data_IF_966901749317
#
_entry.id   IF_966901749317
#
_cell.length_a   1.000
_cell.length_b   1.000
_cell.length_c   1.000
_cell.angle_alpha   90.00
_cell.angle_beta   90.00
_cell.angle_gamma   90.00
#
_symmetry.space_group_name_H-M   'P 1'
#
loop_
_entity.id
_entity.type
_entity.pdbx_description
1 polymer ?
#
# COMPACT_ATOMS: atom_id res chain seq x y z
N UNK A 1 27.42 -21.19 -12.10
CA UNK A 1 27.19 -20.19 -11.10
C UNK A 1 25.72 -19.90 -10.95
N UNK A 2 25.02 -19.63 -10.49
CA UNK A 2 23.83 -18.99 -10.28
C UNK A 2 23.72 -18.03 -10.19
N UNK A 3 23.63 -16.86 -11.27
CA UNK A 3 23.34 -15.74 -11.36
C UNK A 3 22.09 -15.36 -10.73
N UNK A 4 22.76 -14.12 -9.97
CA UNK A 4 22.06 -13.68 -8.83
C UNK A 4 22.17 -12.21 -8.87
N UNK A 5 21.26 -11.10 -9.12
CA UNK A 5 21.18 -9.62 -9.60
C UNK A 5 20.34 -9.32 -8.35
N UNK A 6 21.62 -8.25 -7.88
CA UNK A 6 21.51 -7.39 -6.27
C UNK A 6 21.28 -6.65 -6.41
N UNK A 7 20.50 -5.53 -5.94
CA UNK A 7 20.15 -4.26 -6.26
C UNK A 7 19.86 -3.61 -4.14
N UNK A 8 20.71 -2.50 -4.16
CA UNK A 8 20.37 -2.38 -2.79
C UNK A 8 19.95 -0.46 -3.06
N UNK A 9 18.64 -0.81 -2.43
CA UNK A 9 17.93 0.64 -2.23
C UNK A 9 17.38 1.45 -0.76
N UNK A 10 18.73 2.25 -0.74
CA UNK A 10 18.32 2.89 0.74
C UNK A 10 16.99 3.61 0.67
N UNK A 11 16.30 3.59 2.16
CA UNK A 11 15.47 4.35 2.29
C UNK A 11 15.86 5.83 2.95
N UNK A 12 15.20 6.73 2.17
CA UNK A 12 15.13 8.29 3.29
C UNK A 12 14.63 8.74 4.19
N UNK A 13 14.04 7.07 4.74
CA UNK A 13 12.77 7.97 5.97
C UNK A 13 11.61 7.94 5.72
N UNK A 14 11.25 7.72 4.30
CA UNK A 14 9.24 8.58 3.76
C UNK A 14 9.00 7.56 3.26
N UNK A 15 8.38 6.85 4.04
CA UNK A 15 8.14 5.24 3.88
C UNK A 15 7.30 5.16 3.00
N UNK A 16 6.27 5.34 2.65
CA UNK A 16 5.36 5.54 1.57
C UNK A 16 5.80 5.63 0.38
N UNK A 17 7.17 6.63 0.24
CA UNK A 17 7.90 6.89 -1.32
C UNK A 17 8.92 6.18 -0.94
N UNK A 18 9.24 5.66 -0.34
CA UNK A 18 10.90 4.53 -0.25
C UNK A 18 10.03 2.90 -0.61
N UNK A 19 8.43 2.19 -0.01
CA UNK A 19 8.25 1.65 -0.71
C UNK A 19 7.45 1.37 -2.15
N UNK A 20 7.01 2.77 -2.86
CA UNK A 20 7.14 2.72 -3.93
C UNK A 20 8.35 2.78 -4.49
N UNK A 21 9.24 3.41 -4.55
CA UNK A 21 10.75 3.08 -5.30
C UNK A 21 11.11 2.03 -5.22
N UNK A 22 10.50 1.19 -4.27
CA UNK A 22 11.42 -0.30 -3.77
C UNK A 22 10.71 -1.08 -4.94
N UNK A 23 9.12 -1.16 -5.26
CA UNK A 23 8.51 -1.83 -6.41
C UNK A 23 8.60 -1.19 -7.63
N UNK A 24 9.08 0.16 -7.46
CA UNK A 24 9.31 1.17 -8.85
C UNK A 24 10.97 -0.11 -9.58
N UNK A 25 12.12 -0.25 -8.74
CA UNK A 25 13.11 -1.04 -8.81
C UNK A 25 12.73 -2.59 -8.86
N UNK A 26 11.75 -2.82 -8.31
CA UNK A 26 11.28 -4.38 -8.19
C UNK A 26 10.63 -4.96 -9.95
N UNK A 27 9.77 -3.47 -10.52
CA UNK A 27 8.91 -3.58 -11.36
C UNK A 27 10.38 -3.74 -12.82
N UNK A 28 11.10 -2.96 -12.84
CA UNK A 28 12.44 -2.82 -13.91
C UNK A 28 13.21 -4.29 -14.21
N UNK A 29 13.15 -4.53 -12.70
CA UNK A 29 14.07 -5.76 -12.52
C UNK A 29 12.86 -7.44 -13.14
N UNK A 30 11.72 -7.20 -12.57
CA UNK A 30 10.89 -7.76 -12.84
C UNK A 30 10.36 -7.85 -14.85
N UNK A 31 10.58 -6.68 -15.40
CA UNK A 31 10.51 -6.25 -16.13
C UNK A 31 11.75 -7.42 -17.68
N UNK A 32 13.05 -7.13 -16.99
CA UNK A 32 13.90 -7.42 -17.83
C UNK A 32 14.34 -8.85 -17.22
N UNK A 33 14.18 -9.18 -16.17
CA UNK A 33 14.87 -11.04 -16.36
C UNK A 33 13.39 -11.76 -15.92
N UNK A 34 11.95 -11.33 -15.82
CA UNK A 34 11.00 -12.40 -15.50
C UNK A 34 10.69 -12.63 -14.08
N UNK A 35 11.60 -12.16 -13.18
CA UNK A 35 11.51 -12.73 -11.92
C UNK A 35 12.00 -11.45 -11.37
N UNK A 36 11.44 -11.28 -9.69
CA UNK A 36 12.21 -9.98 -8.94
C UNK A 36 11.35 -10.35 -7.55
N UNK A 37 12.10 -9.96 -6.83
CA UNK A 37 12.11 -10.27 -5.30
C UNK A 37 12.13 -8.91 -4.89
N UNK A 38 11.34 -7.95 -3.80
CA UNK A 38 11.45 -6.98 -2.88
C UNK A 38 11.86 -7.22 -1.70
N UNK A 39 12.45 -7.26 -0.65
CA UNK A 39 12.41 -7.38 0.57
C UNK A 39 13.09 -6.64 1.38
N UNK A 40 12.61 -6.26 2.74
CA UNK A 40 12.68 -5.08 3.53
C UNK A 40 14.32 -5.61 4.38
N UNK A 41 14.89 -5.27 4.47
CA UNK A 41 16.35 -5.52 5.58
C UNK A 41 16.50 -3.98 6.33
N UNK A 42 15.38 -3.43 6.84
CA UNK A 42 15.67 -2.68 7.60
C UNK A 42 16.32 -1.03 6.86
N UNK A 43 17.24 -0.78 6.89
CA UNK A 43 17.89 0.47 6.70
C UNK A 43 17.61 0.79 5.48
N UNK A 44 17.06 -0.36 4.32
CA UNK A 44 17.26 -0.36 2.84
C UNK A 44 16.12 -1.89 1.99
N UNK A 45 16.17 -1.72 0.88
CA UNK A 45 15.10 -2.31 0.55
C UNK A 45 16.52 -3.39 -0.42
N UNK A 46 16.49 -4.78 -0.61
CA UNK A 46 17.11 -5.25 -1.00
C UNK A 46 16.00 -5.68 -2.71
N UNK A 47 16.42 -5.49 -3.58
CA UNK A 47 15.69 -6.73 -4.48
C UNK A 47 16.78 -7.77 -5.59
N UNK A 48 15.97 -8.67 -5.57
CA UNK A 48 16.76 -9.98 -6.19
C UNK A 48 16.09 -10.08 -7.35
N UNK A 49 16.89 -10.80 -8.32
CA UNK A 49 16.67 -11.62 -9.69
C UNK A 49 17.56 -12.75 -9.69
N UNK A 50 17.00 -13.87 -9.56
CA UNK A 50 17.64 -14.98 -9.92
C UNK A 50 18.12 -15.34 -11.42
N UNK A 51 17.41 -14.12 -12.36
CA UNK A 51 17.94 -14.46 -13.74
C UNK A 51 18.65 -13.26 -14.50
N UNK A 52 19.15 -13.91 -15.44
CA UNK A 52 20.09 -13.02 -16.31
C UNK A 52 19.27 -11.68 -16.50
N UNK A 53 19.57 -10.26 -16.58
CA UNK A 53 19.02 -9.64 -16.84
C UNK A 53 18.76 -9.29 -18.53
N UNK A 54 17.87 -9.42 -19.38
CA UNK A 54 18.01 -8.83 -20.60
C UNK A 54 17.27 -7.22 -21.09
N UNK A 55 17.78 -6.60 -21.14
CA UNK A 55 17.43 -4.99 -21.90
C UNK A 55 17.08 -4.80 -22.77
N UNK A 56 17.08 -6.06 -23.40
CA UNK A 56 16.31 -5.79 -24.89
C UNK A 56 14.24 -6.44 -24.75
N UNK A 57 14.87 -6.03 -23.45
CA UNK A 57 12.87 -6.20 -23.32
C UNK A 57 12.43 -5.25 -22.35
N UNK A 58 13.16 -4.22 -22.34
CA UNK A 58 12.69 -2.92 -21.68
C UNK A 58 11.97 -2.38 -22.45
N UNK A 59 11.61 -2.78 -23.17
CA UNK A 59 10.20 -2.39 -24.27
C UNK A 59 8.79 -2.79 -23.32
N UNK A 60 8.97 -3.89 -22.72
CA UNK A 60 7.90 -4.45 -22.22
C UNK A 60 7.44 -3.72 -20.76
N UNK A 61 8.39 -2.76 -20.64
CA UNK A 61 7.90 -1.65 -19.15
C UNK A 61 6.34 -1.04 -19.99
N UNK A 62 5.68 -0.81 -21.08
CA UNK A 62 5.11 -0.37 -20.90
C UNK A 62 3.72 -0.60 -20.34
N UNK A 63 3.79 -2.30 -20.45
CA UNK A 63 2.19 -2.56 -19.91
C UNK A 63 2.54 -2.47 -18.37
N UNK A 64 3.10 -2.08 -17.45
CA UNK A 64 3.01 -1.24 -16.30
C UNK A 64 3.25 -0.02 -15.80
N UNK A 65 3.10 0.86 -17.33
CA UNK A 65 2.28 2.08 -17.12
C UNK A 65 0.83 2.60 -16.36
N UNK A 66 0.14 1.41 -16.54
CA UNK A 66 -1.23 1.44 -16.04
C UNK A 66 -2.41 2.19 -16.94
N UNK A 67 -3.59 2.39 -16.81
CA UNK A 67 -4.65 2.81 -17.60
C UNK A 67 -4.44 4.76 -17.11
N UNK A 68 -5.16 5.29 -18.30
CA UNK A 68 -5.06 7.10 -17.66
C UNK A 68 -5.72 7.52 -16.30
N UNK A 69 -6.74 6.27 -15.49
CA UNK A 69 -6.99 6.35 -14.23
C UNK A 69 -5.75 6.14 -13.39
N UNK A 70 -4.78 5.40 -13.24
CA UNK A 70 -3.77 5.62 -12.13
C UNK A 70 -2.77 6.62 -12.75
N UNK A 71 -2.62 7.03 -13.70
CA UNK A 71 -1.94 8.59 -13.96
C UNK A 71 -2.89 9.83 -13.18
N UNK A 72 -3.83 9.54 -13.79
CA UNK A 72 -4.85 10.68 -12.62
C UNK A 72 -4.78 10.52 -11.19
N UNK A 73 -5.23 9.46 -10.70
CA UNK A 73 -4.87 9.20 -9.17
C UNK A 73 -3.62 9.89 -9.04
N UNK A 74 -2.20 8.96 -9.07
CA UNK A 74 -1.26 9.43 -9.10
C UNK A 74 -0.83 10.87 -8.99
N UNK A 75 -1.12 11.78 -10.54
CA UNK A 75 -1.00 13.04 -9.93
C UNK A 75 -2.22 13.97 -9.67
N UNK A 76 -2.88 13.51 -9.13
CA UNK A 76 -4.68 14.59 -9.04
C UNK A 76 -4.62 15.60 -8.38
N UNK A 77 -3.19 15.99 -8.03
CA UNK A 77 -2.73 17.43 -7.02
C UNK A 77 -2.18 17.95 -7.68
N UNK A 78 -2.42 17.90 -9.35
CA UNK A 78 -1.70 18.69 -10.24
C UNK A 78 -2.78 18.81 -11.47
N UNK A 79 -2.77 20.04 -12.10
CA UNK A 79 -4.13 20.41 -13.26
C UNK A 79 -3.43 19.06 -14.39
N UNK A 80 -4.38 19.21 -15.50
CA UNK A 80 -4.19 18.08 -16.53
C UNK A 80 -2.74 18.39 -17.46
N UNK A 81 -2.65 19.73 -17.70
CA UNK A 81 -1.33 19.86 -18.87
C UNK A 81 -0.30 19.67 -18.12
N UNK A 82 0.42 19.59 -16.45
CA UNK A 82 1.33 19.21 -15.66
C UNK A 82 1.69 18.11 -15.61
N UNK A 83 0.23 16.97 -15.50
CA UNK A 83 -0.23 16.07 -15.52
C UNK A 83 0.55 15.09 -17.08
N UNK A 84 0.42 15.61 -17.76
CA UNK A 84 0.56 14.98 -19.21
C UNK A 84 1.87 15.09 -19.61
N UNK A 85 2.48 16.39 -19.07
CA UNK A 85 4.08 16.41 -19.20
C UNK A 85 4.77 15.77 -18.10
N UNK A 86 4.25 15.46 -17.46
CA UNK A 86 4.86 14.65 -16.08
C UNK A 86 4.89 13.40 -16.63
N UNK A 87 3.62 12.87 -17.24
CA UNK A 87 3.48 11.42 -17.81
C UNK A 87 4.60 11.20 -18.87
N UNK A 88 4.72 12.03 -19.64
CA UNK A 88 5.64 11.75 -20.63
C UNK A 88 6.80 11.37 -20.77
N UNK A 89 7.09 12.50 -19.52
CA UNK A 89 8.73 12.85 -19.46
C UNK A 89 8.86 10.93 -18.56
N UNK A 90 8.07 11.42 -17.64
CA UNK A 90 8.52 9.45 -16.75
C UNK A 90 8.40 8.42 -18.17
N UNK A 91 7.27 8.33 -18.76
CA UNK A 91 7.62 7.16 -19.89
C UNK A 91 8.91 7.11 -21.12
N UNK A 92 8.75 8.99 -21.29
CA UNK A 92 10.33 8.71 -22.04
C UNK A 92 11.69 8.14 -21.53
N UNK A 93 11.38 8.74 -19.94
CA UNK A 93 12.65 8.16 -19.53
C UNK A 93 12.86 6.50 -18.91
N UNK A 94 11.36 6.06 -18.88
CA UNK A 94 11.68 4.32 -18.30
C UNK A 94 12.12 4.12 -19.73
N UNK A 95 11.50 4.60 -20.60
CA UNK A 95 11.52 4.16 -21.96
C UNK A 95 13.17 3.94 -22.47
N UNK A 96 13.92 4.36 -22.00
CA UNK A 96 15.73 4.89 -22.28
C UNK A 96 16.73 3.35 -21.52
N UNK A 97 16.81 2.68 -22.40
CA UNK A 97 18.03 1.54 -21.88
C UNK A 97 18.92 2.14 -20.99
N UNK A 98 19.61 3.50 -21.37
CA UNK A 98 20.49 4.15 -20.46
C UNK A 98 20.65 4.72 -19.70
N UNK A 99 19.11 5.28 -19.29
CA UNK A 99 18.58 5.68 -18.43
C UNK A 99 18.89 4.63 -17.15
N UNK A 100 17.93 3.58 -17.56
CA UNK A 100 17.50 2.39 -16.67
C UNK A 100 19.02 1.48 -15.94
N UNK A 101 19.92 0.99 -16.94
CA UNK A 101 21.12 0.81 -16.90
C UNK A 101 21.32 1.70 -15.68
N UNK A 102 21.81 3.22 -15.65
CA UNK A 102 22.36 4.43 -15.12
C UNK A 102 21.72 3.97 -13.37
N UNK A 103 20.22 3.65 -13.09
CA UNK A 103 19.59 3.62 -12.39
C UNK A 103 20.40 2.11 -11.67
N UNK A 104 20.19 0.91 -12.68
CA UNK A 104 20.48 -0.16 -11.89
C UNK A 104 22.05 -0.60 -11.43
N UNK A 105 23.08 0.10 -12.19
CA UNK A 105 24.33 0.30 -11.70
C UNK A 105 24.72 1.01 -10.84
N UNK A 106 23.44 2.18 -10.61
CA UNK A 106 23.79 2.76 -9.13
C UNK A 106 23.45 2.27 -7.93
N UNK A 107 22.75 1.15 -8.35
CA UNK A 107 21.88 0.33 -7.30
C UNK A 107 22.58 -1.08 -6.23
N UNK A 108 23.64 -1.41 -7.60
CA UNK A 108 24.48 -2.54 -7.25
C UNK A 108 25.06 -2.37 -6.61
N UNK A 109 25.90 -1.62 -5.24
CA UNK A 109 26.56 -1.24 -4.46
C UNK A 109 25.87 -0.71 -3.45
N UNK A 110 25.94 -0.76 -2.14
CA UNK A 110 24.82 -0.32 -0.65
C UNK A 110 25.83 1.44 -0.61
N UNK A 111 25.01 2.08 -1.15
CA UNK A 111 25.20 3.57 -0.98
C UNK A 111 24.72 4.28 0.04
N UNK A 112 25.02 5.00 0.60
CA UNK A 112 24.32 6.20 1.58
C UNK A 112 23.13 6.50 2.00
N UNK A 113 22.16 6.59 2.50
CA UNK A 113 21.11 6.89 2.48
C UNK A 113 20.53 7.90 1.40
N UNK A 114 19.85 8.69 0.94
CA UNK A 114 19.05 9.37 -0.21
C UNK A 114 18.53 10.75 0.71
N UNK A 115 19.20 12.23 0.63
CA UNK A 115 18.90 12.66 0.81
C UNK A 115 17.50 13.55 0.18
N UNK A 116 16.35 13.76 0.50
CA UNK A 116 15.46 14.52 0.14
C UNK A 116 15.55 15.98 0.26
N UNK A 117 15.31 16.91 -1.23
CA UNK A 117 15.74 18.11 -1.52
C UNK A 117 16.62 18.28 -2.64
N UNK A 118 17.62 17.26 -2.70
CA UNK A 118 18.74 17.75 -4.16
C UNK A 118 18.09 17.56 -5.18
N UNK A 119 16.97 17.34 -5.10
CA UNK A 119 16.81 17.06 -7.16
C UNK A 119 16.16 18.45 -7.70
N UNK A 120 15.63 18.21 -9.08
CA UNK A 120 14.79 19.29 -9.19
C UNK A 120 12.91 18.62 -9.39
N UNK A 121 12.58 17.32 -9.48
CA UNK A 121 11.42 17.13 -9.63
C UNK A 121 10.50 16.81 -8.39
N UNK A 122 9.35 17.53 -8.31
CA UNK A 122 8.66 17.65 -7.69
C UNK A 122 7.91 16.22 -7.14
N UNK A 123 8.25 16.14 -5.83
CA UNK A 123 7.70 14.96 -5.11
C UNK A 123 5.96 15.06 -5.06
N UNK A 124 4.83 14.69 -5.00
CA UNK A 124 3.94 15.01 -5.16
C UNK A 124 2.68 13.76 -3.83
N UNK A 125 2.12 14.53 -3.28
CA UNK A 125 1.24 14.17 -2.42
C UNK A 125 0.53 12.85 -2.49
N UNK A 126 -0.15 12.00 -3.65
CA UNK A 126 -0.33 10.93 -3.90
C UNK A 126 0.54 9.55 -3.17
N UNK A 127 2.01 10.28 -3.48
CA UNK A 127 3.49 9.10 -3.67
C UNK A 127 3.74 9.45 -1.96
N UNK A 128 3.65 10.55 -1.06
CA UNK A 128 3.91 10.78 -0.24
C UNK A 128 3.09 11.86 0.47
N UNK A 129 2.32 11.81 1.82
CA UNK A 129 1.89 12.83 2.39
C UNK A 129 2.59 14.07 2.68
N UNK A 130 3.82 13.84 3.68
CA UNK A 130 4.81 15.05 3.73
C UNK A 130 5.39 15.65 2.84
N UNK A 131 5.15 15.43 1.68
CA UNK A 131 5.25 16.30 0.81
C UNK A 131 4.55 17.11 0.69
N UNK A 132 3.23 17.27 1.03
CA UNK A 132 2.71 18.33 1.33
C UNK A 132 2.92 19.89 1.46
N UNK A 133 2.66 20.84 1.21
CA UNK A 133 3.13 22.17 1.19
C UNK A 133 2.14 22.43 2.80
N UNK A 134 2.99 22.44 3.66
CA UNK A 134 1.84 23.59 4.91
C UNK A 134 2.05 22.19 6.03
N UNK A 135 2.58 20.68 5.86
CA UNK A 135 2.80 19.77 6.75
C UNK A 135 3.82 20.04 7.49
N UNK A 136 5.00 20.18 6.99
CA UNK A 136 6.47 20.59 7.26
C UNK A 136 6.49 21.21 8.49
N UNK A 137 8.08 20.66 8.94
CA UNK A 137 8.77 21.92 10.27
C UNK A 137 8.81 22.73 9.79
N UNK A 138 9.44 23.33 8.68
CA UNK A 138 9.77 24.65 8.34
C UNK A 138 8.49 25.61 8.45
N UNK A 139 7.24 24.77 8.53
CA UNK A 139 5.75 25.92 8.67
C UNK A 139 5.34 25.82 10.32
N UNK A 140 5.30 24.11 10.65
CA UNK A 140 4.92 23.97 12.04
C UNK A 140 5.83 24.79 12.60
N UNK A 141 6.90 24.47 12.93
CA UNK A 141 8.34 25.44 13.74
C UNK A 141 8.23 26.96 13.02
N UNK A 142 6.78 27.38 12.79
CA UNK A 142 6.73 28.83 12.12
C UNK A 142 8.23 29.54 11.36
N UNK A 143 9.10 29.07 10.80
CA UNK A 143 10.38 29.65 10.61
C UNK A 143 10.30 30.05 8.77
N UNK A 144 9.20 29.92 8.10
CA UNK A 144 8.93 31.25 7.16
C UNK A 144 7.05 30.93 6.67
N UNK A 145 6.93 32.49 6.90
CA UNK A 145 5.63 32.76 6.35
C UNK A 145 5.05 32.22 4.78
N UNK A 146 5.79 31.54 4.64
CA UNK A 146 5.15 31.34 3.15
C UNK A 146 4.52 29.48 2.91
N UNK A 147 3.81 29.16 1.91
CA UNK A 147 3.22 27.76 1.85
C UNK A 147 4.83 26.92 2.26
N UNK A 148 5.78 27.15 2.03
CA UNK A 148 7.16 26.21 2.03
C UNK A 148 7.14 25.70 0.30
N UNK A 149 8.54 25.39 0.36
CA UNK A 149 9.07 24.34 -0.73
C UNK A 149 8.15 23.40 -1.31
N UNK A 150 8.51 23.20 -2.56
CA UNK A 150 8.04 22.11 -3.05
C UNK A 150 9.42 21.02 -2.98
N UNK A 151 8.55 19.77 -1.95
CA UNK A 151 10.02 18.65 -2.06
C UNK A 151 10.29 18.44 -3.20
N UNK A 152 11.67 18.44 -3.71
CA UNK A 152 12.35 18.24 -4.78
C UNK A 152 13.38 16.53 -4.38
N UNK A 153 13.13 15.96 -5.49
CA UNK A 153 14.07 14.56 -5.24
C UNK A 153 14.75 14.29 -6.81
N UNK A 154 15.71 13.29 -6.92
CA UNK A 154 15.99 12.79 -8.66
C UNK A 154 15.34 12.39 -9.54
N UNK A 155 15.10 12.61 -10.63
CA UNK A 155 13.99 11.87 -11.64
C UNK A 155 14.47 10.96 -12.17
N UNK A 156 15.05 9.69 -11.36
CA UNK A 156 15.33 8.31 -11.03
C UNK A 156 14.47 8.33 -9.59
N UNK A 157 14.82 8.47 -8.77
CA UNK A 157 13.37 8.24 -7.26
C UNK A 157 12.63 8.78 -7.68
N UNK A 158 11.85 10.01 -8.56
CA UNK A 158 10.58 10.40 -9.08
C UNK A 158 10.03 9.12 -9.84
N UNK A 159 10.62 8.69 -10.69
CA UNK A 159 10.28 7.67 -11.65
C UNK A 159 10.04 6.54 -11.34
N UNK A 160 11.28 6.18 -10.16
CA UNK A 160 10.69 4.96 -9.66
C UNK A 160 10.09 4.68 -9.16
N UNK A 161 9.62 5.92 -8.03
CA UNK A 161 8.72 6.23 -6.95
C UNK A 161 6.86 5.66 -7.99
N UNK A 162 6.90 6.55 -9.04
CA UNK A 162 5.85 6.56 -10.47
C UNK A 162 5.29 5.12 -10.35
N UNK A 163 6.52 4.49 -10.61
CA UNK A 163 6.23 3.14 -11.68
C UNK A 163 5.56 2.20 -10.33
N UNK A 164 6.20 2.33 -9.01
CA UNK A 164 5.69 1.46 -8.09
C UNK A 164 4.32 1.83 -7.68
N UNK A 165 4.34 3.06 -7.69
CA UNK A 165 3.03 3.99 -7.16
C UNK A 165 2.03 3.53 -7.90
N UNK A 166 2.24 3.65 -9.14
CA UNK A 166 0.90 3.01 -10.16
C UNK A 166 0.89 1.51 -10.13
N UNK A 167 1.59 0.65 -9.56
CA UNK A 167 1.58 -0.85 -9.46
C UNK A 167 1.62 -1.29 -8.47
N UNK A 168 1.83 -1.00 -7.26
CA UNK A 168 1.65 -1.15 -5.75
C UNK A 168 0.61 -0.85 -5.34
N UNK A 169 0.02 0.27 -5.46
CA UNK A 169 -0.52 1.25 -4.67
C UNK A 169 -2.24 0.80 -5.09
N UNK A 170 -3.19 0.41 -3.68
CA UNK A 170 -3.94 0.32 -3.76
C UNK A 170 -4.86 1.61 -3.67
N UNK A 171 -5.87 1.79 -4.27
CA UNK A 171 -6.73 3.26 -4.09
C UNK A 171 -8.30 2.74 -4.25
N UNK A 172 -8.61 3.76 -3.20
CA UNK A 172 -10.00 3.77 -2.49
C UNK A 172 -10.61 5.09 -2.52
N UNK A 173 -11.72 5.33 -3.40
CA UNK A 173 -12.39 7.08 -3.43
C UNK A 173 -13.89 6.58 -2.62
N UNK A 174 -13.89 7.65 -2.68
CA UNK A 174 -15.64 8.23 -2.52
C UNK A 174 -15.95 9.67 -2.14
N UNK A 175 -16.98 10.35 -2.23
CA UNK A 175 -17.38 11.46 -1.95
C UNK A 175 -16.65 12.27 -0.61
N UNK A 176 -15.82 11.29 0.22
CA UNK A 176 -15.72 11.65 1.73
C UNK A 176 -14.11 11.84 1.76
N UNK A 177 -13.25 11.24 0.68
CA UNK A 177 -11.85 11.51 0.48
C UNK A 177 -11.23 10.27 -0.41
N UNK A 178 -9.99 9.89 -0.15
CA UNK A 178 -9.15 9.21 -1.01
C UNK A 178 -8.45 8.24 0.18
N UNK A 179 -7.98 7.33 -0.71
CA UNK A 179 -7.00 6.09 0.35
C UNK A 179 -6.20 6.06 -0.62
N UNK A 180 -4.80 5.94 -0.46
CA UNK A 180 -3.72 5.69 -0.78
C UNK A 180 -3.25 4.06 0.24
N UNK A 181 -3.02 3.45 -0.55
CA UNK A 181 -2.34 1.90 0.82
C UNK A 181 -1.53 1.28 -0.09
N UNK A 182 -0.05 0.93 0.39
CA UNK A 182 0.82 0.05 -0.32
C UNK A 182 1.36 -0.71 0.53
N UNK A 183 1.20 -2.08 0.48
CA UNK A 183 1.82 -3.08 1.40
C UNK A 183 3.15 -3.13 0.86
N UNK A 184 3.95 -2.98 2.25
CA UNK A 184 5.00 -3.07 2.68
C UNK A 184 5.59 -4.07 2.05
N UNK A 185 6.88 -4.30 1.55
CA UNK A 185 7.22 -5.60 1.30
C UNK A 185 8.15 -6.30 2.29
N UNK A 186 7.79 -7.40 2.79
CA UNK A 186 8.97 -8.51 3.57
C UNK A 186 9.74 -8.79 2.79
N UNK A 187 8.92 -10.16 1.95
CA UNK A 187 9.75 -10.57 0.79
C UNK A 187 8.85 -10.84 -0.09
N UNK A 188 8.78 -10.19 -1.06
CA UNK A 188 7.70 -10.17 -1.79
C UNK A 188 7.75 -9.84 -2.93
N UNK A 189 7.44 -11.11 -4.28
CA UNK A 189 7.56 -11.42 -5.41
C UNK A 189 6.71 -10.08 -6.32
N UNK A 190 7.13 -9.74 -7.07
CA UNK A 190 6.44 -8.67 -8.18
C UNK A 190 5.07 -9.17 -9.06
N UNK A 191 5.56 -10.20 -9.28
CA UNK A 191 4.24 -11.06 -10.17
C UNK A 191 2.98 -11.29 -9.38
N UNK A 192 3.45 -11.69 -7.95
CA UNK A 192 1.84 -11.94 -7.04
C UNK A 192 2.05 -10.72 -6.74
N UNK A 193 2.77 -9.42 -6.18
CA UNK A 193 1.65 -8.39 -6.15
C UNK A 193 1.03 -7.63 -6.96
N UNK A 194 1.68 -7.99 -8.67
CA UNK A 194 1.20 -6.97 -9.25
C UNK A 194 -0.22 -7.63 -10.41
N UNK A 195 -0.19 -8.32 -10.89
CA UNK A 195 -0.81 -9.94 -11.48
C UNK A 195 -1.58 -10.54 -10.33
N UNK A 196 -1.50 -10.52 -9.21
CA UNK A 196 -3.00 -11.19 -8.80
C UNK A 196 -3.21 -10.63 -7.67
N UNK A 197 -2.41 -10.19 -6.21
CA UNK A 197 -2.75 -9.68 -4.84
C UNK A 197 -3.62 -8.24 -5.18
N UNK A 198 -2.87 -7.11 -6.01
CA UNK A 198 -3.50 -6.31 -5.87
C UNK A 198 -4.54 -5.67 -6.71
N UNK A 199 -4.87 -6.49 -8.14
CA UNK A 199 -5.97 -6.86 -8.58
C UNK A 199 -7.32 -7.29 -8.21
N UNK A 200 -7.07 -8.53 -7.31
CA UNK A 200 -8.32 -8.66 -6.16
C UNK A 200 -8.74 -8.10 -5.43
N UNK A 201 -7.35 -7.23 -4.65
CA UNK A 201 -8.11 -6.50 -3.68
C UNK A 201 -9.00 -5.10 -4.50
N UNK A 202 -8.22 -4.79 -5.00
CA UNK A 202 -9.05 -3.96 -6.62
C UNK A 202 -10.92 -3.88 -6.58
N UNK A 203 -10.88 -5.52 -6.99
CA UNK A 203 -11.81 -5.88 -7.43
C UNK A 203 -12.76 -5.89 -6.19
N UNK A 204 -12.51 -6.00 -4.80
CA UNK A 204 -13.33 -7.31 -3.55
C UNK A 204 -13.88 -5.86 -3.20
N UNK A 205 -12.44 -4.58 -2.77
CA UNK A 205 -12.79 -3.46 -2.16
C UNK A 205 -13.59 -1.97 -3.40
N UNK A 206 -14.89 -2.49 -3.46
CA UNK A 206 -15.15 -0.83 -4.14
C UNK A 206 -15.54 0.38 -3.94
N UNK A 207 -14.74 0.77 -2.78
CA UNK A 207 -14.83 2.07 -2.61
C UNK A 207 -14.46 2.32 -1.01
N UNK A 208 -14.30 3.45 -0.66
CA UNK A 208 -14.34 3.93 0.84
C UNK A 208 -15.78 3.56 1.55
N UNK A 209 -15.33 2.51 2.72
CA UNK A 209 -16.80 2.12 3.82
C UNK A 209 -16.56 3.52 3.93
N UNK A 210 -18.33 3.11 4.04
CA UNK A 210 -19.29 4.47 4.80
C UNK A 210 -19.17 4.94 5.96
N UNK A 211 -18.57 4.07 6.91
CA UNK A 211 -17.82 4.40 8.17
C UNK A 211 -16.43 5.18 8.75
N UNK A 212 -16.27 5.38 6.97
CA UNK A 212 -14.63 6.24 7.07
C UNK A 212 -13.52 5.58 6.36
N UNK A 213 -12.52 6.70 6.47
CA UNK A 213 -11.38 5.50 5.88
C UNK A 213 -10.44 4.55 6.69
N UNK A 214 -10.78 4.61 8.49
CA UNK A 214 -10.02 3.18 9.11
C UNK A 214 -10.67 1.85 8.95
N UNK A 215 -12.23 2.06 8.98
CA UNK A 215 -12.57 0.78 8.57
C UNK A 215 -12.28 0.12 6.85
N UNK A 216 -11.81 1.11 5.96
CA UNK A 216 -11.51 1.07 4.72
C UNK A 216 -9.94 0.46 4.40
N UNK A 217 -9.16 0.99 5.76
CA UNK A 217 -8.17 0.20 5.47
C UNK A 217 -7.49 -1.49 6.04
N UNK A 218 -8.66 -1.27 7.25
CA UNK A 218 -8.72 -2.53 8.29
C UNK A 218 -9.38 -4.04 6.60
N UNK A 219 -10.44 -3.43 5.85
CA UNK A 219 -11.11 -4.19 4.77
C UNK A 219 -9.89 -4.61 3.43
N UNK A 220 -9.36 -3.41 3.26
CA UNK A 220 -7.74 -4.01 3.00
C UNK A 220 -6.82 -4.49 3.49
N UNK A 221 -6.56 -4.32 4.27
CA UNK A 221 -5.89 -5.59 5.43
C UNK A 221 -6.25 -7.36 5.36
N UNK A 222 -7.59 -7.22 5.50
CA UNK A 222 -7.95 -8.72 5.77
C UNK A 222 -8.39 -9.21 4.59
N UNK A 223 -8.32 -8.41 3.41
CA UNK A 223 -8.57 -8.87 2.06
C UNK A 223 -7.04 -9.25 1.32
N UNK A 224 -5.94 -8.54 2.25
CA UNK A 224 -4.50 -8.60 1.34
C UNK A 224 -4.00 -9.56 2.19
N UNK A 225 -4.47 -10.35 3.71
CA UNK A 225 -4.17 -11.62 4.25
C UNK A 225 -4.56 -12.60 3.74
N UNK A 226 -5.94 -12.39 3.10
CA UNK A 226 -6.50 -13.43 2.53
C UNK A 226 -5.80 -13.96 1.35
N UNK A 227 -5.36 -12.84 0.39
CA UNK A 227 -4.89 -12.91 -1.03
C UNK A 227 -3.56 -13.72 -0.51
N UNK A 228 -2.58 -13.48 0.52
CA UNK A 228 -1.40 -14.15 0.99
C UNK A 228 -1.71 -15.71 1.27
N UNK A 229 -2.40 -15.71 1.89
CA UNK A 229 -3.00 -17.33 1.91
C UNK A 229 -3.17 -17.83 0.76
N UNK A 230 -3.72 -17.26 -0.04
CA UNK A 230 -4.15 -17.57 -1.27
C UNK A 230 -2.99 -18.65 -2.34
N UNK A 231 -2.18 -17.73 -2.45
CA UNK A 231 -0.67 -17.70 -3.00
C UNK A 231 -0.13 -18.30 -2.75
N UNK A 232 -0.09 -18.83 -0.80
CA UNK A 232 1.22 -19.54 -0.38
C UNK A 232 0.30 -20.72 -0.38
N UNK A 233 -0.68 -21.39 -0.86
CA UNK A 233 -1.92 -22.61 -1.07
C UNK A 233 -1.08 -23.19 -2.31
N UNK A 234 -1.21 -22.31 -2.97
CA UNK A 234 -0.63 -22.87 -4.48
C UNK A 234 0.98 -23.20 -4.70
N UNK A 235 1.61 -23.47 -3.62
CA UNK A 235 3.26 -23.53 -3.16
C UNK A 235 4.21 -22.92 -4.33
N UNK A 236 4.02 -21.77 -4.80
CA UNK A 236 4.91 -21.01 -5.55
C UNK A 236 5.55 -19.92 -5.04
N UNK A 237 4.76 -19.15 -3.46
CA UNK A 237 6.09 -18.62 -2.37
C UNK A 237 5.03 -18.24 -1.82
N UNK A 238 5.85 -17.76 -0.33
CA UNK A 238 4.20 -16.96 0.15
C UNK A 238 4.46 -15.68 0.49
N UNK A 239 4.06 -14.76 -0.26
CA UNK A 239 4.51 -13.33 -0.02
C UNK A 239 4.26 -12.90 1.40
N UNK A 240 4.77 -12.37 2.00
CA UNK A 240 4.79 -11.55 3.20
C UNK A 240 4.75 -9.94 3.33
N UNK A 241 3.53 -9.64 3.31
CA UNK A 241 3.97 -8.18 3.77
C UNK A 241 3.57 -8.14 5.16
N UNK A 242 4.71 -6.90 5.39
CA UNK A 242 4.98 -6.32 6.62
C UNK A 242 3.99 -5.33 7.73
N UNK A 243 3.13 -4.78 6.87
CA UNK A 243 2.05 -3.54 7.27
C UNK A 243 1.60 -2.93 5.84
N UNK A 244 0.32 -2.10 6.07
CA UNK A 244 0.03 -1.08 4.70
C UNK A 244 0.42 -0.03 5.78
N UNK A 245 1.65 0.69 4.52
CA UNK A 245 1.57 2.23 4.76
C UNK A 245 0.53 2.96 3.93
N UNK A 246 -0.11 3.72 4.25
CA UNK A 246 -1.53 4.64 4.03
C UNK A 246 -1.18 6.12 4.25
N UNK A 247 -1.98 6.87 2.95
CA UNK A 247 -1.92 8.20 3.07
C UNK A 247 -3.68 8.27 2.70
N UNK A 248 -4.42 9.39 3.44
CA UNK A 248 -5.59 9.85 3.19
C UNK A 248 -6.01 11.24 2.96
N UNK A 249 -6.54 11.63 2.11
CA UNK A 249 -6.65 12.83 1.27
C UNK A 249 -8.17 12.60 1.35
N UNK A 250 -8.70 14.32 1.58
CA UNK A 250 -9.98 14.72 1.29
C UNK A 250 -10.21 15.96 0.65
N UNK A 251 -11.13 16.48 -0.17
CA UNK A 251 -11.49 18.14 -0.50
C UNK A 251 -11.81 18.76 0.12
N UNK A 252 -11.16 19.79 -0.26
CA UNK A 252 -11.57 21.31 0.64
C UNK A 252 -11.44 22.01 -0.38
N UNK A 253 -12.78 22.49 -1.13
CA UNK A 253 -13.13 23.31 -2.24
C UNK A 253 -12.93 22.20 -3.32
N UNK A 254 -11.72 22.66 -4.62
CA UNK A 254 -11.48 22.19 -5.59
C UNK A 254 -10.15 21.53 -5.14
N UNK A 255 -9.77 21.39 -4.18
CA UNK A 255 -8.47 21.10 -3.96
C UNK A 255 -8.25 19.91 -2.98
N UNK A 256 -7.71 18.90 -3.60
CA UNK A 256 -7.25 17.73 -2.39
C UNK A 256 -6.46 18.15 -1.14
N UNK A 257 -6.71 17.99 -0.12
CA UNK A 257 -5.65 18.01 1.16
C UNK A 257 -5.42 16.66 1.56
N UNK A 258 -4.53 16.70 2.36
CA UNK A 258 -3.87 15.69 3.50
C UNK A 258 -5.14 15.59 4.40
N UNK A 259 -5.60 14.53 5.03
CA UNK A 259 -6.43 14.22 6.16
C UNK A 259 -5.48 13.38 7.50
N UNK A 260 -4.83 12.49 6.97
CA UNK A 260 -4.17 11.35 8.16
C UNK A 260 -3.22 10.90 7.26
N UNK A 261 -1.68 10.03 7.65
CA UNK A 261 -1.39 8.86 7.05
C UNK A 261 -0.49 8.44 8.07
N UNK A 262 -0.11 7.59 7.64
CA UNK A 262 0.69 6.16 8.83
C UNK A 262 0.75 4.76 8.54
N UNK A 263 0.85 4.16 9.51
CA UNK A 263 1.02 2.53 8.77
C UNK A 263 0.13 1.82 9.91
N UNK A 264 -0.49 1.03 8.85
CA UNK A 264 -1.42 0.24 9.77
C UNK A 264 -0.80 -1.53 9.93
N UNK A 265 -1.09 -2.26 11.07
CA UNK A 265 -0.19 -3.18 11.93
C UNK A 265 -0.95 -4.35 10.82
N UNK A 266 -0.31 -5.77 10.23
CA UNK A 266 -0.81 -6.78 10.06
C UNK A 266 -0.71 -7.71 11.16
N UNK A 267 -0.12 -7.77 12.38
CA UNK A 267 0.54 -8.68 13.22
C UNK A 267 -0.65 -9.46 14.03
N UNK A 268 -1.83 -8.92 14.10
CA UNK A 268 -2.88 -10.15 14.31
C UNK A 268 -3.07 -10.75 13.17
N UNK A 269 -3.73 -10.09 12.26
CA UNK A 269 -4.05 -10.79 11.02
C UNK A 269 -3.27 -11.81 10.46
N UNK A 270 -1.99 -11.78 10.36
CA UNK A 270 -1.10 -12.60 10.19
C UNK A 270 -1.29 -13.89 11.51
N UNK A 271 -1.16 -13.52 13.01
CA UNK A 271 -1.06 -14.49 13.86
C UNK A 271 -2.35 -15.38 13.56
N UNK A 272 -3.50 -14.90 13.41
CA UNK A 272 -5.06 -15.18 12.39
C UNK A 272 -4.09 -16.21 11.82
N UNK A 273 -3.58 -15.72 10.32
CA UNK A 273 -3.50 -16.67 9.49
C UNK A 273 -2.45 -17.49 10.22
N UNK A 274 -1.96 -18.26 10.88
CA UNK A 274 -0.79 -19.44 11.25
C UNK A 274 -1.87 -20.55 12.03
N UNK A 275 -3.46 -19.73 12.08
CA UNK A 275 -4.73 -21.07 12.31
C UNK A 275 -5.11 -21.74 11.44
N UNK A 276 -5.72 -23.02 12.46
CA UNK A 276 -6.43 -23.99 11.36
C UNK A 276 -7.60 -23.07 11.34
N UNK A 277 -8.20 -22.14 11.64
CA UNK A 277 -9.63 -21.18 11.39
C UNK A 277 -9.35 -20.10 10.89
N UNK A 278 -7.94 -19.89 10.52
CA UNK A 278 -7.51 -18.78 9.75
C UNK A 278 -8.77 -17.83 8.51
N UNK A 279 -9.20 -18.89 7.27
CA UNK A 279 -10.03 -18.55 6.50
C UNK A 279 -11.52 -17.99 6.73
N UNK A 280 -11.82 -18.81 7.96
CA UNK A 280 -13.47 -18.98 8.60
C UNK A 280 -13.38 -17.40 9.45
N UNK A 281 -11.78 -17.13 9.99
CA UNK A 281 -12.03 -16.20 10.80
C UNK A 281 -12.07 -14.93 9.53
N UNK A 282 -11.12 -14.86 8.89
CA UNK A 282 -10.88 -13.62 7.69
C UNK A 282 -11.87 -13.44 6.53
N UNK A 283 -12.80 -14.26 6.42
CA UNK A 283 -14.24 -14.45 5.68
C UNK A 283 -14.96 -13.92 6.95
N UNK A 284 -15.24 -14.03 8.03
CA UNK A 284 -16.19 -13.25 8.53
C UNK A 284 -15.95 -11.93 8.56
N UNK A 285 -14.70 -11.59 8.98
CA UNK A 285 -14.12 -9.93 8.97
C UNK A 285 -14.63 -9.68 7.78
N UNK A 286 -14.12 -10.08 6.58
CA UNK A 286 -14.37 -9.61 5.36
C UNK A 286 -15.77 -9.16 4.69
N UNK A 287 -16.98 -10.12 5.34
CA UNK A 287 -18.28 -10.36 5.25
C UNK A 287 -18.60 -8.83 6.02
N UNK A 288 -18.34 -8.64 7.03
CA UNK A 288 -18.88 -7.64 8.39
C UNK A 288 -18.55 -6.51 7.45
N UNK A 289 -17.36 -6.02 6.83
CA UNK A 289 -16.70 -4.61 5.99
C UNK A 289 -17.69 -4.70 4.62
N UNK A 290 -18.34 -5.92 3.78
CA UNK A 290 -18.54 -5.82 2.53
C UNK A 290 -19.97 -5.16 2.89
N UNK A 291 -20.84 -5.98 3.63
CA UNK A 291 -22.16 -6.39 4.23
C UNK A 291 -22.50 -4.79 4.83
N UNK A 292 -21.99 -4.00 5.64
CA UNK A 292 -21.60 -3.00 6.20
C UNK A 292 -21.10 -1.50 5.03
N UNK A 293 -20.56 -1.98 4.58
CA UNK A 293 -19.87 -0.81 3.41
C UNK A 293 -20.60 0.12 2.89
N UNK A 294 -21.78 0.09 2.63
CA UNK A 294 -22.92 1.13 2.40
C UNK A 294 -24.16 1.56 3.04
N UNK A 295 -24.73 0.78 4.21
CA UNK A 295 -25.18 0.45 4.94
C UNK A 295 -25.37 1.59 5.78
N UNK A 296 -26.16 2.61 6.35
CA UNK A 296 -26.24 3.38 7.14
C UNK A 296 -26.90 3.18 8.46
N UNK A 297 -26.59 3.12 9.33
CA UNK A 297 -26.53 2.71 11.20
C UNK A 297 -25.87 1.40 11.34
N UNK A 298 -24.70 1.22 10.53
CA UNK A 298 -23.73 -0.15 10.85
C UNK A 298 -22.27 0.35 11.06
N UNK A 299 -22.01 1.85 11.31
CA UNK A 299 -21.00 2.46 10.92
C UNK A 299 -20.32 2.17 12.08
N UNK A 300 -21.06 1.48 13.49
CA UNK A 300 -19.97 1.61 14.79
C UNK A 300 -19.17 0.28 14.97
N UNK A 301 -20.44 -1.24 13.84
CA UNK A 301 -19.03 -2.58 14.06
C UNK A 301 -18.22 -2.81 13.44
N UNK A 302 -18.05 -2.17 11.87
CA UNK A 302 -16.85 -2.12 11.67
C UNK A 302 -15.41 -1.24 12.05
N UNK A 303 -16.12 0.22 12.55
CA UNK A 303 -15.13 0.67 12.89
C UNK A 303 -14.86 0.16 14.62
N UNK A 304 -15.08 -0.96 15.05
CA UNK A 304 -14.86 -1.36 16.04
C UNK A 304 -13.90 -2.35 15.78
N UNK A 305 -14.44 -3.21 14.88
CA UNK A 305 -13.55 -3.96 14.29
C UNK A 305 -12.44 -3.40 13.26
N UNK A 306 -12.45 -2.54 13.32
CA UNK A 306 -10.94 -1.93 12.75
C UNK A 306 -10.02 -1.70 13.88
N UNK A 307 -10.93 -1.20 14.83
CA UNK A 307 -9.57 -0.63 16.08
C UNK A 307 -9.58 -2.08 16.57
N UNK A 308 -9.99 -3.23 16.39
CA UNK A 308 -9.49 -4.26 17.04
C UNK A 308 -8.53 -4.99 16.15
N UNK A 309 -8.52 -4.96 15.02
CA UNK A 309 -7.27 -5.35 13.87
C UNK A 309 -5.98 -4.52 14.57
N UNK A 310 -6.26 -3.58 14.54
CA UNK A 310 -5.26 -2.36 14.90
C UNK A 310 -4.43 -2.83 16.00
N UNK A 311 -5.34 -2.82 17.05
CA UNK A 311 -5.09 -2.77 18.60
C UNK A 311 -5.80 -3.82 19.52
N UNK A 312 -5.15 -5.30 19.27
CA UNK A 312 -5.65 -6.39 19.47
C UNK A 312 -5.32 -6.45 21.55
N UNK A 313 -7.06 -5.88 21.97
CA UNK A 313 -6.96 -5.77 23.44
C UNK A 313 -8.28 -5.72 23.85
N UNK A 314 -8.33 -6.68 24.94
CA UNK A 314 -10.08 -7.00 25.60
C UNK A 314 -10.13 -6.41 25.66
N UNK A 315 -10.42 -5.44 25.85
CA UNK A 315 -11.85 -4.15 25.78
C UNK A 315 -12.24 -3.69 24.02
N UNK A 316 -11.02 -3.91 23.01
CA UNK A 316 -11.37 -3.50 21.47
C UNK A 316 -12.21 -4.26 21.25
N UNK A 317 -11.33 -5.85 21.59
CA UNK A 317 -12.45 -7.38 21.37
C UNK A 317 -13.41 -7.17 22.42
N UNK A 318 -13.87 -6.93 23.36
CA UNK A 318 -15.30 -7.06 24.34
C UNK A 318 -16.03 -5.96 23.59
N UNK A 319 -15.71 -4.54 22.77
CA UNK A 319 -16.56 -3.81 22.33
C UNK A 319 -17.01 -4.41 20.59
N UNK A 320 -16.09 -5.20 20.24
CA UNK A 320 -16.78 -5.80 18.94
C UNK A 320 -17.40 -6.61 18.88
N UNK A 321 -17.27 -7.43 19.77
CA UNK A 321 -18.47 -8.45 20.08
C UNK A 321 -19.42 -8.25 20.29
N UNK A 322 -19.75 -7.27 21.28
CA UNK A 322 -21.24 -6.14 21.74
C UNK A 322 -21.87 -6.20 21.01
N UNK A 323 -21.38 -5.41 19.61
CA UNK A 323 -22.14 -5.15 18.50
C UNK A 323 -22.05 -5.80 17.84
N UNK A 324 -21.54 -6.84 17.58
CA UNK A 324 -21.66 -7.80 16.76
C UNK A 324 -23.26 -8.95 17.41
N UNK A 325 -22.97 -9.02 18.26
CA UNK A 325 -23.80 -9.83 19.17
C UNK A 325 -25.13 -9.25 18.87
N UNK A 326 -25.22 -7.63 18.80
CA UNK A 326 -26.48 -6.92 19.20
C UNK A 326 -26.93 -6.84 17.41
N UNK A 327 -25.91 -6.93 16.40
CA UNK A 327 -26.57 -7.30 15.25
C UNK A 327 -27.33 -8.83 15.24
N UNK A 328 -26.41 -9.84 15.60
CA UNK A 328 -27.02 -11.07 15.29
C UNK A 328 -28.72 -11.82 16.37
N UNK A 329 -28.62 -10.24 17.36
CA UNK A 329 -29.57 -10.99 17.93
C UNK A 329 -31.00 -10.07 17.67
N UNK A 330 -30.59 -8.88 17.02
CA UNK A 330 -31.72 -7.44 16.65
C UNK A 330 -32.74 -8.21 15.17
N UNK A 331 -34.20 -8.07 15.29
CA UNK A 331 -34.88 -8.93 14.58
C UNK A 331 -34.51 -8.36 12.82
N UNK A 332 -34.45 -7.38 12.75
CA UNK A 332 -34.17 -6.26 11.92
C UNK A 332 -32.87 -6.21 10.88
N UNK A 333 -32.34 -6.86 12.23
CA UNK A 333 -30.79 -6.21 11.47
C UNK A 333 -29.74 -7.54 10.96
N UNK A 334 -28.90 -6.88 10.20
CA UNK A 334 -27.83 -7.91 9.14
C UNK A 334 -27.27 -9.27 10.42
N UNK A 335 -27.40 -10.47 9.96
CA UNK A 335 -26.85 -11.62 10.92
C UNK A 335 -25.54 -11.94 10.40
N UNK A 336 -24.26 -11.45 10.84
CA UNK A 336 -23.10 -12.16 10.60
C UNK A 336 -22.75 -13.80 11.14
N UNK A 337 -24.22 -13.98 12.22
CA UNK A 337 -23.92 -15.45 12.12
C UNK A 337 -22.90 -15.91 13.72
N UNK A 338 -23.09 -16.82 14.36
CA UNK A 338 -22.51 -16.22 15.68
C UNK A 338 -21.07 -17.45 15.33
N UNK A 339 -20.37 -17.03 16.17
CA UNK A 339 -19.20 -17.55 15.94
C UNK A 339 -19.07 -19.10 16.81
N UNK A 340 -18.61 -19.95 16.14
CA UNK A 340 -17.75 -21.38 16.92
C UNK A 340 -16.95 -20.72 18.02
N UNK A 341 -17.08 -21.92 19.58
CA UNK A 341 -16.26 -21.38 20.08
C UNK A 341 -15.11 -22.24 19.47
N UNK A 342 -14.55 -22.57 19.04
CA UNK A 342 -13.02 -23.03 18.40
C UNK A 342 -12.02 -21.76 17.81
N UNK A 343 -13.28 -20.79 17.34
CA UNK A 343 -12.80 -19.34 16.72
C UNK A 343 -13.08 -18.60 17.60
N UNK A 344 -13.89 -18.58 18.83
CA UNK A 344 -14.08 -17.30 19.56
C UNK A 344 -12.53 -17.74 20.56
N UNK A 345 -12.26 -18.81 20.91
CA UNK A 345 -10.62 -19.26 21.59
C UNK A 345 -9.37 -19.05 20.72
N UNK A 346 -9.74 -19.15 19.75
CA UNK A 346 -8.45 -19.00 19.20
C UNK A 346 -8.16 -16.68 19.06
N UNK A 347 -9.47 -16.30 18.33
CA UNK A 347 -9.43 -14.89 18.75
C UNK A 347 -9.11 -14.63 19.75
N UNK A 348 -9.08 -15.13 21.01
CA UNK A 348 -9.10 -14.30 22.17
C UNK A 348 -7.27 -15.11 22.68
N UNK A 349 -6.74 -15.99 21.94
CA UNK A 349 -5.49 -16.10 22.63
C UNK A 349 -4.47 -15.32 21.77
N UNK A 350 -5.02 -14.42 21.01
CA UNK A 350 -4.42 -13.20 20.60
C UNK A 350 -4.42 -11.74 21.37
N UNK A 351 -5.97 -11.97 22.28
CA UNK A 351 -6.09 -10.47 22.80
C UNK A 351 -4.85 -10.80 24.29
N UNK A 352 -4.48 -9.10 24.13
CA UNK A 352 -3.19 -9.05 25.93
C UNK A 352 -4.52 -8.54 26.53
N UNK A 353 -3.88 -9.52 27.77
CA UNK A 353 -5.07 -8.99 28.80
C UNK A 353 -4.33 -7.87 29.88
#
# INVERSE_FOLDING_TARGET
MQVMNRYFLPKTGWEFFDVSRAYGVGVIVHTLSGDAVVSDMGGLYLIESQRELNFERIDQIHKFFGDDQAWDWTFITIGSGQREKTKKKVVEFLGNVEDIRNILDGLKELKSPVYIGSGKETLYQPMELAATKGIRDEILLKKQYSEGSPVKVSISDFTLSVLGHINATIRKFSNMGMIFAIPSPTRTRILHLIGEIRKRIDDSVKGLHRAGWFPSLAQIAVNLVLEELRVEEGGKFAPKFGSLIYGVMTKTGNQWKPLTGGIFPLDLLHQIAESNEAIKVLNKWKDIFEWTAFRKGYEDLPSALAEFITNPSLSNYERYIKLHLRNDIGKDRIKFGSYEEKVLKEVVNFVGV
#
